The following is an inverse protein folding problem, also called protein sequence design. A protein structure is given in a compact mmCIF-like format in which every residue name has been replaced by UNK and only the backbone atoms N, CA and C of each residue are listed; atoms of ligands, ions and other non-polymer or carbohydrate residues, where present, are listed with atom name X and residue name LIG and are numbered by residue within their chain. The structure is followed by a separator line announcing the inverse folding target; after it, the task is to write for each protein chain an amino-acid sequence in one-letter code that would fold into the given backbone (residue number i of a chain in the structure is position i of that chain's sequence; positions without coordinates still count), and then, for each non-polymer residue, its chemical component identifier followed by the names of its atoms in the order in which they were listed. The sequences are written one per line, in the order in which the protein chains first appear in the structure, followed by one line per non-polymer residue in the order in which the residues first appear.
data_IF_493858596314
#
_entry.id   IF_493858596314
#
_cell.length_a   1.000
_cell.length_b   1.000
_cell.length_c   1.000
_cell.angle_alpha   90.00
_cell.angle_beta   90.00
_cell.angle_gamma   90.00
#
_symmetry.space_group_name_H-M   'P 1'
#
loop_
_entity.id
_entity.type
_entity.pdbx_description
1 polymer ?
#
# COMPACT_ATOMS: atom_id res chain seq x y z
N UNK A 1 -22.48 12.86 15.37
CA UNK A 1 -21.49 11.84 15.88
C UNK A 1 -21.11 11.26 14.18
N UNK A 2 -19.79 11.23 14.12
CA UNK A 2 -18.79 10.41 12.67
C UNK A 2 -19.23 8.67 13.11
N UNK A 3 -19.62 8.30 12.39
CA UNK A 3 -19.36 6.93 12.35
C UNK A 3 -18.02 6.57 12.66
N UNK A 4 -18.13 5.44 13.74
CA UNK A 4 -16.74 4.75 13.71
C UNK A 4 -16.50 4.19 12.65
N UNK A 5 -15.49 4.41 11.77
CA UNK A 5 -14.77 3.55 10.32
C UNK A 5 -14.54 2.45 11.46
N UNK A 6 -15.04 1.05 10.43
CA UNK A 6 -15.08 -0.23 10.50
C UNK A 6 -13.89 -0.46 9.48
N UNK A 7 -13.09 -1.43 9.93
CA UNK A 7 -12.45 -1.92 8.93
C UNK A 7 -13.23 -3.25 8.30
N UNK A 8 -13.17 -3.35 6.83
CA UNK A 8 -13.75 -4.40 6.06
C UNK A 8 -13.99 -6.27 6.60
N UNK A 9 -14.66 -7.02 6.41
CA UNK A 9 -14.26 -8.58 6.80
C UNK A 9 -12.94 -9.03 5.95
N UNK A 10 -12.49 -10.20 7.22
CA UNK A 10 -11.03 -10.60 6.63
C UNK A 10 -11.53 -11.47 5.32
N UNK A 11 -12.54 -12.01 5.17
CA UNK A 11 -12.90 -12.55 3.62
C UNK A 11 -12.86 -11.46 2.26
N UNK A 12 -13.41 -10.19 2.74
CA UNK A 12 -13.55 -9.42 1.81
C UNK A 12 -12.04 -8.82 1.19
N UNK A 13 -11.47 -8.55 2.24
CA UNK A 13 -10.13 -8.37 1.97
C UNK A 13 -9.11 -8.71 1.63
N UNK A 14 -9.51 -10.54 1.57
CA UNK A 14 -8.73 -11.46 1.24
C UNK A 14 -8.99 -11.64 -0.16
N UNK A 15 -9.98 -11.65 -0.28
CA UNK A 15 -10.51 -11.81 -1.44
C UNK A 15 -10.02 -10.39 -2.54
N UNK A 16 -10.07 -8.97 -1.93
CA UNK A 16 -9.71 -7.74 -2.46
C UNK A 16 -8.59 -7.77 -2.92
N UNK A 17 -7.52 -8.26 -1.76
CA UNK A 17 -5.82 -8.46 -1.95
C UNK A 17 -5.39 -9.75 -3.25
N UNK A 18 -6.39 -10.20 -3.00
CA UNK A 18 -6.02 -11.18 -4.16
C UNK A 18 -6.45 -10.68 -5.74
N UNK A 19 -7.84 -10.15 -5.63
CA UNK A 19 -7.66 -8.94 -7.08
C UNK A 19 -6.92 -8.39 -7.53
N UNK A 20 -6.46 -7.22 -6.22
CA UNK A 20 -5.01 -6.35 -6.52
C UNK A 20 -4.12 -7.04 -6.95
N UNK A 21 -3.95 -8.03 -6.26
CA UNK A 21 -2.14 -8.79 -6.81
C UNK A 21 -2.27 -9.69 -8.66
N UNK A 22 -3.79 -9.63 -9.00
CA UNK A 22 -4.12 -9.74 -10.59
C UNK A 22 -3.98 -8.77 -10.88
N UNK A 23 -4.62 -7.23 -10.78
CA UNK A 23 -4.95 -6.33 -11.40
C UNK A 23 -3.26 -5.98 -11.44
N UNK A 24 -2.04 -5.54 -10.23
CA UNK A 24 -1.03 -5.28 -10.35
C UNK A 24 0.04 -6.09 -11.48
N UNK A 25 -0.42 -7.51 -11.25
CA UNK A 25 0.42 -8.15 -12.26
C UNK A 25 -0.37 -7.31 -14.29
N UNK A 26 -1.14 -7.31 -14.39
CA UNK A 26 -2.00 -6.59 -15.51
C UNK A 26 -1.03 -5.30 -15.83
N UNK A 27 -1.66 -4.59 -14.86
CA UNK A 27 -1.42 -3.10 -14.83
C UNK A 27 -0.46 -2.68 -13.79
N UNK A 28 0.61 -2.31 -14.30
CA UNK A 28 2.11 -2.43 -12.69
C UNK A 28 1.93 -0.76 -12.16
N UNK A 29 1.77 -1.06 -11.05
CA UNK A 29 1.63 0.31 -9.98
C UNK A 29 2.41 1.38 -10.19
N UNK A 30 3.31 0.71 -10.36
CA UNK A 30 4.94 1.89 -10.49
C UNK A 30 4.61 3.39 -11.84
N UNK A 31 4.02 3.07 -12.54
CA UNK A 31 3.36 3.87 -14.02
C UNK A 31 2.65 5.41 -12.97
N UNK A 32 1.63 4.48 -12.96
CA UNK A 32 0.99 5.61 -11.50
C UNK A 32 1.52 6.37 -10.46
N UNK A 33 2.63 5.92 -9.81
CA UNK A 33 3.37 6.53 -8.88
C UNK A 33 4.73 7.02 -9.63
N UNK A 34 4.78 7.00 -11.32
CA UNK A 34 5.66 8.02 -12.01
C UNK A 34 5.25 9.52 -12.51
N UNK A 35 3.80 9.40 -12.30
CA UNK A 35 3.38 10.83 -12.16
C UNK A 35 3.84 11.92 -10.88
N UNK A 36 3.94 11.36 -9.79
CA UNK A 36 3.82 12.09 -8.51
C UNK A 36 5.65 12.41 -8.84
N UNK A 37 6.59 11.85 -9.28
CA UNK A 37 7.71 12.26 -9.29
C UNK A 37 8.66 11.83 -8.02
N UNK A 38 8.49 10.76 -7.54
CA UNK A 38 8.83 10.27 -6.16
C UNK A 38 10.42 10.55 -6.20
N UNK A 39 10.73 11.39 -5.34
CA UNK A 39 12.80 11.20 -5.44
C UNK A 39 13.02 10.29 -4.13
N UNK A 40 14.65 9.78 -4.63
CA UNK A 40 15.07 9.12 -3.53
C UNK A 40 15.35 10.29 -1.84
N UNK A 41 14.92 9.57 -0.83
CA UNK A 41 14.99 10.30 0.49
C UNK A 41 13.58 10.72 0.85
N UNK A 42 12.64 11.00 -0.27
CA UNK A 42 11.31 10.84 -0.08
C UNK A 42 10.88 10.17 1.53
N UNK A 43 9.74 11.19 2.33
CA UNK A 43 9.00 10.55 3.73
C UNK A 43 7.98 10.47 3.17
N UNK A 44 7.22 9.62 2.61
CA UNK A 44 5.79 8.93 2.16
C UNK A 44 5.02 8.16 3.09
N UNK A 45 3.68 9.20 3.04
CA UNK A 45 2.54 8.51 3.66
C UNK A 45 1.84 7.75 3.05
N UNK A 46 1.51 6.23 3.06
CA UNK A 46 0.43 5.50 2.38
C UNK A 46 -0.77 5.50 2.96
N UNK A 47 -2.04 5.91 2.86
CA UNK A 47 -2.29 5.74 3.74
C UNK A 47 -3.79 5.08 3.31
N UNK A 48 -3.99 4.01 3.85
CA UNK A 48 -5.06 2.88 3.63
C UNK A 48 -4.16 2.00 2.50
N UNK A 49 -2.89 1.41 3.00
CA UNK A 49 -2.37 0.85 2.42
C UNK A 49 -2.60 -0.21 1.49
N UNK A 50 -3.55 -1.31 2.25
CA UNK A 50 -4.22 -2.38 2.21
C UNK A 50 -2.94 -3.31 1.80
N UNK A 51 -2.99 -4.21 0.91
CA UNK A 51 -1.87 -4.97 0.75
C UNK A 51 -0.76 -5.10 0.46
N UNK A 52 -0.40 -3.41 0.38
CA UNK A 52 0.96 -3.18 0.14
C UNK A 52 1.55 -2.52 -1.35
N UNK A 53 0.41 -2.57 -2.42
CA UNK A 53 0.51 -2.67 -3.76
C UNK A 53 1.36 -1.41 -4.25
N UNK A 54 0.95 -0.37 -3.29
CA UNK A 54 1.88 1.23 -3.76
C UNK A 54 2.43 1.20 -2.44
N UNK A 55 2.49 0.96 -1.41
CA UNK A 55 3.82 0.80 -0.94
C UNK A 55 5.24 0.39 -1.18
N UNK A 56 4.99 -0.94 -1.74
CA UNK A 56 6.90 -1.77 -1.96
C UNK A 56 7.17 -0.86 -2.97
N UNK A 57 6.52 -0.15 -4.08
CA UNK A 57 6.95 0.58 -5.37
C UNK A 57 7.46 1.96 -4.86
N UNK A 58 6.52 2.91 -4.01
CA UNK A 58 7.14 3.77 -3.04
C UNK A 58 8.72 3.62 -2.42
N UNK A 59 8.41 2.58 -1.31
CA UNK A 59 9.69 2.04 -0.80
C UNK A 59 10.80 2.23 -1.60
N UNK A 60 10.96 1.34 -2.76
CA UNK A 60 11.64 1.53 -3.55
C UNK A 60 12.23 2.71 -4.71
N UNK A 61 11.59 3.41 -4.70
CA UNK A 61 11.44 4.53 -5.25
C UNK A 61 12.04 5.99 -4.18
N UNK A 62 11.68 5.55 -3.01
CA UNK A 62 12.79 6.58 -2.21
C UNK A 62 13.88 5.67 -1.71
N UNK A 63 14.31 5.01 -1.85
CA UNK A 63 15.80 3.99 -1.40
C UNK A 63 15.52 4.05 0.13
N UNK A 64 17.35 3.59 0.20
CA UNK A 64 17.40 4.07 1.66
C UNK A 64 17.65 5.02 2.43
N UNK A 65 17.79 5.97 1.86
CA UNK A 65 17.80 7.53 2.36
C UNK A 65 16.44 8.33 2.77
N UNK A 66 15.62 7.12 1.93
CA UNK A 66 14.16 8.14 2.84
C UNK A 66 13.29 6.97 3.53
N UNK A 67 11.84 7.01 3.90
CA UNK A 67 11.18 6.22 4.07
C UNK A 67 9.49 6.10 4.03
N UNK A 68 8.98 5.13 4.03
CA UNK A 68 7.85 4.85 3.92
C UNK A 68 6.86 4.76 5.22
N UNK A 69 6.06 5.25 5.14
CA UNK A 69 4.61 5.10 6.64
C UNK A 69 3.33 4.40 5.68
N UNK A 70 3.57 3.04 6.29
CA UNK A 70 1.97 2.48 5.60
C UNK A 70 1.14 2.41 6.57
N UNK A 71 -0.18 3.19 6.60
CA UNK A 71 -1.22 2.98 7.29
C UNK A 71 -2.39 2.71 6.74
N UNK A 72 -3.14 1.92 7.66
CA UNK A 72 -4.79 1.02 7.30
C UNK A 72 -5.32 0.79 8.75
N UNK A 73 -6.33 1.00 8.37
CA UNK A 73 -7.01 0.89 9.65
C UNK A 73 -7.35 -1.62 10.05
N UNK A 74 -7.05 -1.44 9.16
CA UNK A 74 -7.58 -3.21 8.58
C UNK A 74 -6.04 -3.94 9.11
N UNK A 75 -5.92 -5.03 10.25
CA UNK A 75 -5.13 -5.18 10.78
C UNK A 75 -4.20 -6.35 9.73
N UNK A 76 -5.38 -6.96 8.75
CA UNK A 76 -4.39 -7.70 7.45
C UNK A 76 -3.96 -6.99 6.34
N UNK A 77 -4.52 -5.84 6.40
CA UNK A 77 -3.51 -5.15 5.58
C UNK A 77 -1.86 -4.77 5.89
N UNK A 78 -1.74 -4.68 7.40
CA UNK A 78 -0.47 -4.13 8.05
C UNK A 78 -0.06 -5.64 8.37
N UNK A 79 -0.02 -6.37 8.22
CA UNK A 79 0.35 -7.87 8.18
C UNK A 79 1.01 -7.91 6.90
N UNK A 80 0.11 -7.42 5.66
CA UNK A 80 0.80 -8.07 4.29
C UNK A 80 1.65 -7.15 4.34
N UNK A 81 1.42 -5.65 4.53
CA UNK A 81 2.55 -5.10 4.15
C UNK A 81 4.11 -5.01 4.86
N UNK A 82 4.13 -5.90 6.35
CA UNK A 82 5.31 -6.64 6.80
C UNK A 82 6.40 -7.67 6.63
N UNK A 83 5.25 -8.51 5.11
CA UNK A 83 5.62 -9.71 4.98
C UNK A 83 6.46 -9.20 3.85
N UNK A 84 6.30 -8.00 3.17
CA UNK A 84 7.24 -7.59 1.84
C UNK A 84 7.92 -6.44 2.08
N UNK A 85 7.68 -5.94 3.30
CA UNK A 85 9.02 -4.92 3.26
C UNK A 85 10.17 -5.58 4.18
#
# INVERSE_FOLDING_TARGET
MMAKDKPQSNLDFRVMSTWFKFRDFVLPRKNILAEVDIKPGFYILDYGCGPGSYTIVAARLVGESGQVYALDIHPLAIQQVQKIA
#
